data_IF_740465666778
#
_entry.id   IF_740465666778
#
_cell.length_a   1.000
_cell.length_b   1.000
_cell.length_c   1.000
_cell.angle_alpha   90.00
_cell.angle_beta   90.00
_cell.angle_gamma   90.00
#
_symmetry.space_group_name_H-M   'P 1'
#
loop_
_entity.id
_entity.type
_entity.pdbx_description
1 polymer ?
#
# COMPACT_ATOMS: atom_id res chain seq x y z
N UNK A 1 -25.85 -12.56 -16.81
CA UNK A 1 -24.81 -12.79 -17.39
C UNK A 1 -23.77 -13.24 -15.64
N UNK A 2 -22.89 -13.83 -16.10
CA UNK A 2 -22.04 -14.98 -14.98
C UNK A 2 -21.61 -14.46 -13.51
N UNK A 3 -22.16 -15.01 -12.98
CA UNK A 3 -22.46 -15.49 -11.63
C UNK A 3 -21.14 -16.52 -10.75
N UNK A 4 -20.11 -16.24 -11.83
CA UNK A 4 -18.69 -17.18 -11.54
C UNK A 4 -17.82 -16.17 -11.81
N UNK A 5 -17.66 -15.29 -11.20
CA UNK A 5 -16.11 -14.67 -11.51
C UNK A 5 -14.90 -15.19 -10.42
N UNK A 6 -13.82 -15.61 -10.90
CA UNK A 6 -12.77 -16.43 -10.08
C UNK A 6 -12.02 -15.12 -9.11
N UNK A 7 -12.32 -13.53 -9.53
CA UNK A 7 -11.80 -12.48 -8.67
C UNK A 7 -13.03 -11.70 -8.81
N UNK A 8 -12.92 -11.93 -6.91
CA UNK A 8 -13.94 -10.76 -6.20
C UNK A 8 -13.64 -9.20 -6.66
N UNK A 9 -12.53 -8.82 -6.61
CA UNK A 9 -12.21 -7.72 -7.00
C UNK A 9 -10.86 -7.27 -7.64
N UNK A 10 -10.74 -6.42 -8.88
CA UNK A 10 -9.73 -6.31 -9.49
C UNK A 10 -8.48 -5.50 -8.88
N UNK A 11 -7.30 -5.63 -8.99
CA UNK A 11 -6.56 -4.57 -8.30
C UNK A 11 -6.48 -3.25 -9.74
N UNK A 12 -6.70 -2.01 -8.83
CA UNK A 12 -6.50 -0.38 -9.36
C UNK A 12 -8.57 -0.37 -9.34
N UNK A 13 -9.22 -1.58 -8.88
CA UNK A 13 -10.44 -0.90 -8.78
C UNK A 13 -10.73 -0.59 -7.68
N UNK A 14 -11.89 0.79 -8.03
CA UNK A 14 -12.33 1.44 -6.85
C UNK A 14 -13.89 1.53 -6.82
N UNK A 15 -14.06 1.38 -5.64
CA UNK A 15 -15.54 1.38 -5.52
C UNK A 15 -16.38 2.48 -4.41
N UNK A 16 -17.40 3.04 -4.96
CA UNK A 16 -18.01 4.01 -3.80
C UNK A 16 -18.06 3.08 -2.45
N UNK A 17 -17.70 4.18 -0.77
CA UNK A 17 -17.83 3.76 0.22
C UNK A 17 -19.03 4.42 0.73
N UNK A 18 -20.32 3.91 0.61
CA UNK A 18 -21.60 4.06 1.64
C UNK A 18 -21.73 4.50 3.52
N UNK A 19 -20.63 3.13 3.17
CA UNK A 19 -20.74 3.42 4.97
C UNK A 19 -19.60 4.71 5.65
N UNK A 20 -18.78 5.19 4.73
CA UNK A 20 -17.84 6.09 5.23
C UNK A 20 -18.34 7.69 4.25
N UNK A 21 -19.58 7.60 3.27
CA UNK A 21 -20.02 8.59 2.54
C UNK A 21 -19.35 9.41 2.18
N UNK A 22 -18.43 8.31 0.97
CA UNK A 22 -17.69 8.89 0.09
C UNK A 22 -17.35 8.47 -1.70
N UNK A 23 -17.69 9.35 -1.85
CA UNK A 23 -17.64 8.91 -3.54
C UNK A 23 -16.72 8.13 -4.12
N UNK A 24 -16.91 7.64 -5.12
CA UNK A 24 -15.70 6.91 -6.15
C UNK A 24 -14.74 7.35 -6.64
N UNK A 25 -14.85 9.25 -7.04
CA UNK A 25 -13.74 9.71 -7.27
C UNK A 25 -13.16 10.50 -6.50
N UNK A 26 -13.64 10.61 -5.02
CA UNK A 26 -13.00 10.77 -4.17
C UNK A 26 -12.20 9.62 -3.18
N UNK A 27 -12.88 8.42 -3.25
CA UNK A 27 -12.01 7.92 -2.94
C UNK A 27 -10.62 6.89 -4.04
N UNK A 28 -10.62 7.45 -5.02
CA UNK A 28 -9.94 6.75 -6.07
C UNK A 28 -8.62 7.45 -6.00
N UNK A 29 -9.19 8.87 -6.00
CA UNK A 29 -7.91 10.08 -5.51
C UNK A 29 -6.80 9.55 -4.27
N UNK A 30 -7.79 9.55 -3.15
CA UNK A 30 -7.39 9.14 -2.06
C UNK A 30 -6.54 7.71 -1.79
N UNK A 31 -6.94 6.41 -2.93
CA UNK A 31 -6.34 5.30 -2.25
C UNK A 31 -5.33 5.37 -3.50
N UNK A 32 -5.26 6.21 -4.46
CA UNK A 32 -4.11 6.30 -5.34
C UNK A 32 -2.47 6.78 -4.65
N UNK A 33 -3.31 8.17 -4.09
CA UNK A 33 -1.99 8.72 -3.17
C UNK A 33 -1.40 7.72 -2.15
N UNK A 34 -2.50 6.87 -1.74
CA UNK A 34 -2.08 5.97 -0.24
C UNK A 34 -1.26 4.92 -0.76
N UNK A 35 -1.79 4.62 -1.65
CA UNK A 35 -1.29 2.98 -2.47
C UNK A 35 0.43 3.33 -2.91
N UNK A 36 0.28 4.51 -3.18
CA UNK A 36 1.87 5.21 -3.73
C UNK A 36 3.20 5.43 -2.88
N UNK A 37 2.13 5.56 -1.67
CA UNK A 37 2.90 6.15 -0.07
C UNK A 37 3.05 4.48 0.28
N UNK A 38 2.52 3.40 0.42
CA UNK A 38 2.33 2.41 0.76
C UNK A 38 3.72 1.47 0.13
N UNK A 39 3.83 1.96 -1.22
CA UNK A 39 4.66 1.02 -1.96
C UNK A 39 6.12 1.73 -1.55
N UNK A 40 5.96 3.15 -1.76
CA UNK A 40 7.76 3.73 -1.14
C UNK A 40 7.85 3.34 0.45
N UNK A 41 6.77 3.03 1.34
CA UNK A 41 6.93 3.13 2.79
C UNK A 41 7.80 1.33 3.02
N UNK A 42 6.80 0.70 2.37
CA UNK A 42 7.54 -0.70 2.48
C UNK A 42 8.88 -1.26 1.35
N UNK A 43 9.31 0.08 0.26
CA UNK A 43 10.30 -0.32 0.03
C UNK A 43 11.84 0.54 1.49
N UNK A 44 11.05 1.45 1.42
CA UNK A 44 11.51 1.93 2.89
C UNK A 44 12.07 1.14 4.01
N UNK A 45 10.55 0.61 4.61
CA UNK A 45 10.95 -0.62 5.87
C UNK A 45 11.90 -1.60 5.15
N UNK A 46 12.22 -2.00 3.95
CA UNK A 46 12.99 -3.00 3.37
C UNK A 46 14.51 -2.50 3.33
N UNK A 47 14.61 -1.07 3.08
CA UNK A 47 15.94 -0.42 3.52
C UNK A 47 16.20 -0.79 4.71
N UNK A 48 15.78 -0.25 5.36
CA UNK A 48 15.76 -0.06 7.02
C UNK A 48 16.44 -1.49 7.26
N UNK A 49 15.53 -1.92 7.09
CA UNK A 49 15.96 -4.28 7.23
C UNK A 49 17.00 -4.46 7.02
N UNK A 50 17.27 -3.99 5.71
CA UNK A 50 18.63 -4.00 5.30
C UNK A 50 20.10 -3.12 5.82
N UNK A 51 19.78 -1.94 6.17
CA UNK A 51 20.73 -0.99 6.69
C UNK A 51 20.92 -1.97 8.03
N UNK A 52 19.61 -1.87 9.18
CA UNK A 52 20.10 -2.63 10.36
C UNK A 52 20.97 -4.34 10.56
N UNK A 53 20.75 -5.30 8.90
CA UNK A 53 21.60 -6.37 9.46
C UNK A 53 23.09 -6.12 8.85
N UNK A 54 23.21 -4.91 7.92
CA UNK A 54 24.57 -5.08 7.53
C UNK A 54 24.99 -3.48 7.70
N UNK A 55 24.94 -2.73 8.88
CA UNK A 55 25.50 -1.94 9.45
C UNK A 55 26.86 -2.50 10.39
N UNK A 56 27.62 -1.61 10.00
CA UNK A 56 29.08 -1.93 10.55
C UNK A 56 29.64 -0.77 11.15
N UNK A 57 30.40 -0.76 11.95
CA UNK A 57 30.95 0.83 12.50
C UNK A 57 31.28 0.99 14.31
N UNK A 58 32.21 1.82 15.13
CA UNK A 58 32.61 1.76 15.89
C UNK A 58 30.80 2.13 16.86
N UNK A 59 29.87 2.90 16.21
CA UNK A 59 28.87 2.49 17.08
C UNK A 59 27.51 1.57 16.32
N UNK A 60 27.76 0.71 16.04
CA UNK A 60 26.91 -0.35 15.60
C UNK A 60 26.55 -1.59 16.96
N UNK A 61 27.13 -1.62 17.65
CA UNK A 61 26.85 -2.14 19.35
C UNK A 61 26.90 -1.55 20.41
N UNK A 62 26.97 -0.34 20.44
CA UNK A 62 27.32 0.67 21.48
C UNK A 62 25.68 0.93 21.82
#
# INVERSE_FOLDING_TARGET
MSTQETVRRQAGSVEESEALRLDEDKAEQLIDALNTDLAASYVLYHQLKKHHWNVEGAEFLQ
#
